data_IF_688009757776
#
_entry.id   IF_688009757776
#
_cell.length_a   1.000
_cell.length_b   1.000
_cell.length_c   1.000
_cell.angle_alpha   90.00
_cell.angle_beta   90.00
_cell.angle_gamma   90.00
#
_symmetry.space_group_name_H-M   'P 1'
#
loop_
_entity.id
_entity.type
_entity.pdbx_description
1 polymer ?
#
# COMPACT_ATOMS: atom_id res chain seq x y z
N UNK A 1 6.16 -1.86 -16.72
CA UNK A 1 5.98 -2.06 -15.54
C UNK A 1 4.32 -2.37 -15.00
N UNK A 2 4.21 -3.60 -13.84
CA UNK A 2 3.21 -3.92 -13.40
C UNK A 2 3.22 -4.55 -11.87
N UNK A 3 1.94 -4.49 -11.18
CA UNK A 3 2.18 -4.50 -9.99
C UNK A 3 1.06 -5.93 -9.81
N UNK A 4 0.89 -6.88 -8.80
CA UNK A 4 0.24 -7.77 -8.63
C UNK A 4 -1.22 -7.72 -7.59
N UNK A 5 -1.89 -8.07 -7.72
CA UNK A 5 -3.08 -7.60 -6.91
C UNK A 5 -3.80 -9.28 -6.59
N UNK A 6 -4.38 -9.27 -5.01
CA UNK A 6 -5.15 -10.44 -4.97
C UNK A 6 -4.30 -11.87 -5.04
N UNK A 7 -4.81 -12.60 -5.65
CA UNK A 7 -4.90 -14.16 -5.62
C UNK A 7 -3.61 -14.31 -6.92
N UNK A 8 -3.02 -13.18 -7.44
CA UNK A 8 -1.74 -13.21 -8.76
C UNK A 8 -2.69 -12.71 -9.98
N UNK A 9 -3.30 -11.93 -9.48
CA UNK A 9 -3.83 -10.78 -10.64
C UNK A 9 -3.24 -10.03 -11.24
N UNK A 10 -3.71 -9.36 -12.21
CA UNK A 10 -2.94 -8.29 -12.65
C UNK A 10 -3.47 -7.08 -12.15
N UNK A 11 -3.54 -5.89 -11.85
CA UNK A 11 -3.85 -4.54 -11.71
C UNK A 11 -4.73 -4.35 -12.78
N UNK A 12 -6.17 -3.93 -12.34
CA UNK A 12 -7.63 -4.22 -13.00
C UNK A 12 -7.49 -3.40 -14.01
N UNK A 13 -6.60 -2.09 -14.05
CA UNK A 13 -6.00 -1.48 -15.73
C UNK A 13 -5.03 -2.32 -16.48
N UNK A 14 -4.68 -3.29 -16.66
CA UNK A 14 -3.45 -4.26 -17.29
C UNK A 14 -4.49 -5.75 -17.37
N UNK A 15 -5.65 -6.00 -16.66
CA UNK A 15 -6.51 -6.97 -17.13
C UNK A 15 -6.85 -6.88 -18.34
N UNK A 16 -7.39 -6.50 -19.24
CA UNK A 16 -7.86 -6.05 -20.60
C UNK A 16 -6.57 -6.68 -21.38
N UNK A 17 -5.72 -5.74 -20.88
CA UNK A 17 -4.55 -6.41 -22.09
C UNK A 17 -3.90 -7.08 -21.63
N UNK A 18 -3.76 -7.94 -20.18
CA UNK A 18 -3.15 -9.47 -19.84
C UNK A 18 -4.25 -10.39 -20.68
N UNK A 19 -5.43 -10.12 -20.59
CA UNK A 19 -6.52 -11.09 -21.00
C UNK A 19 -6.29 -11.57 -22.95
N UNK A 20 -5.85 -10.21 -23.74
CA UNK A 20 -5.53 -9.86 -25.14
C UNK A 20 -4.04 -10.77 -25.29
N UNK A 21 -3.37 -10.50 -24.41
CA UNK A 21 -1.80 -10.95 -24.83
C UNK A 21 -1.99 -12.71 -24.57
N UNK A 22 -2.65 -13.09 -23.38
CA UNK A 22 -3.11 -14.60 -23.35
C UNK A 22 -4.36 -15.24 -24.29
N UNK A 23 -4.83 -14.70 -25.26
CA UNK A 23 -5.72 -15.02 -26.17
C UNK A 23 -5.34 -15.15 -27.75
N UNK A 24 -5.54 -16.08 -28.29
CA UNK A 24 -5.37 -16.91 -29.56
C UNK A 24 -5.52 -15.10 -30.77
N UNK A 25 -6.00 -14.32 -30.50
CA UNK A 25 -5.75 -12.99 -30.96
C UNK A 25 -4.59 -12.01 -30.84
N UNK A 26 -3.63 -12.74 -30.27
CA UNK A 26 -2.28 -12.05 -29.66
C UNK A 26 -1.40 -11.61 -30.96
N UNK A 27 -0.86 -10.58 -31.45
CA UNK A 27 0.08 -10.36 -32.57
C UNK A 27 1.29 -11.07 -31.83
N UNK A 28 2.65 -11.57 -32.91
CA UNK A 28 3.66 -11.91 -32.85
C UNK A 28 3.98 -10.39 -32.76
N UNK A 29 5.09 -10.17 -31.85
CA UNK A 29 6.38 -9.33 -31.17
C UNK A 29 7.44 -9.35 -31.73
N UNK A 30 7.67 -10.18 -33.18
CA UNK A 30 9.69 -10.45 -33.28
C UNK A 30 10.16 -9.25 -33.69
N UNK A 31 9.45 -8.07 -33.86
CA UNK A 31 9.89 -6.64 -33.83
C UNK A 31 10.13 -5.61 -32.59
N UNK A 32 9.82 -5.93 -31.61
CA UNK A 32 9.44 -5.70 -30.01
C UNK A 32 10.30 -6.22 -29.16
N UNK A 33 11.30 -5.01 -28.66
CA UNK A 33 11.91 -4.73 -27.07
C UNK A 33 11.39 -4.83 -26.27
N UNK A 34 11.25 -5.42 -25.20
CA UNK A 34 10.42 -5.31 -23.82
C UNK A 34 11.77 -5.25 -22.70
N UNK A 35 11.16 -4.74 -21.61
CA UNK A 35 11.37 -5.31 -19.93
C UNK A 35 10.67 -4.91 -19.22
N UNK A 36 10.44 -5.81 -17.83
CA UNK A 36 9.36 -5.80 -17.14
C UNK A 36 9.93 -5.21 -15.94
N UNK A 37 9.53 -4.51 -15.31
CA UNK A 37 9.41 -4.25 -13.80
C UNK A 37 8.09 -4.52 -12.94
N UNK A 38 8.23 -5.83 -12.15
CA UNK A 38 7.19 -6.01 -11.05
C UNK A 38 7.37 -5.66 -10.00
N UNK A 39 6.05 -5.13 -8.98
CA UNK A 39 5.98 -4.81 -7.76
C UNK A 39 4.89 -5.93 -7.13
N UNK A 40 5.41 -6.42 -6.09
CA UNK A 40 5.11 -7.52 -5.18
C UNK A 40 5.06 -6.98 -3.98
N UNK A 41 4.04 -8.02 -2.88
CA UNK A 41 4.99 -8.23 -1.75
C UNK A 41 5.01 -9.95 -1.43
N UNK A 42 6.30 -10.03 -1.12
CA UNK A 42 6.95 -11.51 -1.05
C UNK A 42 5.77 -11.85 0.23
N UNK A 43 5.24 -11.61 1.02
CA UNK A 43 4.38 -11.81 2.28
C UNK A 43 3.20 -12.57 1.55
N UNK A 44 3.12 -12.75 -0.20
CA UNK A 44 2.05 -12.93 -0.51
C UNK A 44 2.37 -13.96 -1.86
N UNK A 45 1.75 -14.79 -1.87
CA UNK A 45 1.36 -16.17 -2.32
C UNK A 45 2.69 -16.05 -3.99
N UNK A 46 1.68 -15.07 -4.34
CA UNK A 46 1.85 -14.61 -5.43
C UNK A 46 2.61 -13.67 -6.09
N UNK A 47 3.74 -13.72 -5.54
CA UNK A 47 4.74 -12.61 -5.12
C UNK A 47 5.24 -12.43 -6.73
N UNK A 48 4.88 -11.30 -7.29
CA UNK A 48 5.61 -10.65 -8.46
C UNK A 48 4.83 -11.04 -9.73
N UNK A 49 3.31 -12.48 -9.43
CA UNK A 49 3.12 -12.95 -10.52
C UNK A 49 2.63 -12.61 -11.88
N UNK A 50 1.78 -11.27 -11.47
CA UNK A 50 1.77 -10.62 -13.10
C UNK A 50 2.72 -9.97 -13.92
N UNK A 51 3.95 -9.79 -13.25
CA UNK A 51 5.31 -9.21 -14.03
C UNK A 51 6.24 -10.65 -14.57
N UNK A 52 5.48 -11.86 -13.80
CA UNK A 52 6.26 -12.85 -14.24
C UNK A 52 5.43 -13.08 -15.86
N UNK A 53 4.05 -13.04 -15.90
CA UNK A 53 3.14 -13.90 -16.85
C UNK A 53 3.35 -12.27 -18.16
N UNK A 54 3.26 -11.25 -17.82
CA UNK A 54 3.64 -10.44 -18.69
C UNK A 54 5.11 -10.71 -19.57
N UNK A 55 6.46 -10.92 -18.45
CA UNK A 55 7.51 -11.15 -18.95
C UNK A 55 7.88 -12.46 -19.74
N UNK A 56 6.77 -13.47 -18.85
CA UNK A 56 7.11 -15.00 -20.03
C UNK A 56 6.32 -14.42 -21.32
N UNK A 57 5.09 -13.86 -21.23
CA UNK A 57 3.60 -14.19 -22.30
C UNK A 57 4.84 -13.23 -23.30
N UNK A 58 5.39 -12.10 -23.38
CA UNK A 58 6.03 -11.32 -24.07
C UNK A 58 6.72 -11.75 -24.85
N UNK A 59 7.96 -12.69 -24.24
CA UNK A 59 9.06 -13.44 -24.90
C UNK A 59 8.60 -14.51 -25.99
N UNK A 60 7.39 -15.35 -25.01
CA UNK A 60 6.68 -16.51 -26.10
C UNK A 60 6.37 -16.17 -27.27
N UNK A 61 5.59 -14.55 -27.15
CA UNK A 61 5.49 -13.92 -28.83
C UNK A 61 6.38 -13.27 -29.74
N UNK A 62 7.61 -13.50 -28.97
CA UNK A 62 8.86 -13.16 -30.43
C UNK A 62 9.08 -12.17 -29.50
N UNK A 63 9.33 -11.11 -28.90
CA UNK A 63 9.39 -10.17 -28.09
C UNK A 63 10.78 -10.80 -27.54
N UNK A 64 11.94 -9.39 -27.79
CA UNK A 64 13.31 -9.60 -27.28
C UNK A 64 13.51 -8.81 -25.74
N UNK A 65 13.76 -9.52 -25.05
CA UNK A 65 14.06 -9.10 -23.50
C UNK A 65 15.26 -8.01 -23.61
N UNK A 66 15.20 -6.77 -23.71
CA UNK A 66 16.18 -6.03 -23.25
C UNK A 66 17.31 -6.13 -21.89
N UNK A 67 16.02 -6.37 -20.99
CA UNK A 67 16.97 -6.92 -19.65
C UNK A 67 15.85 -7.51 -18.89
N UNK A 68 16.80 -8.46 -18.28
CA UNK A 68 15.91 -10.00 -16.92
C UNK A 68 15.14 -8.44 -16.09
N UNK A 69 14.17 -9.30 -15.51
CA UNK A 69 12.89 -8.68 -15.13
C UNK A 69 13.13 -8.84 -13.56
N UNK A 70 12.73 -7.56 -13.37
CA UNK A 70 13.22 -7.38 -11.68
C UNK A 70 11.86 -7.39 -11.00
N UNK A 71 11.46 -8.43 -9.79
CA UNK A 71 10.79 -8.43 -8.41
C UNK A 71 11.00 -7.98 -7.37
N UNK A 72 10.33 -6.91 -7.56
CA UNK A 72 10.87 -5.77 -6.01
C UNK A 72 9.90 -5.89 -5.34
N UNK A 73 9.81 -6.11 -4.39
CA UNK A 73 9.21 -6.03 -3.03
C UNK A 73 8.89 -4.75 -2.41
N UNK A 74 7.55 -4.58 -1.28
CA UNK A 74 7.18 -3.16 -0.88
C UNK A 74 8.53 -2.14 -0.69
N UNK A 75 9.69 -2.13 -0.26
CA UNK A 75 10.55 -1.64 -0.62
C UNK A 75 11.42 -1.28 -2.29
N UNK A 76 10.24 -0.64 -3.17
CA UNK A 76 11.06 -1.17 -4.33
C UNK A 76 12.00 -0.11 -4.93
N UNK A 77 11.79 1.12 -3.83
CA UNK A 77 12.61 2.08 -4.66
C UNK A 77 14.24 2.61 -5.28
N UNK A 78 14.86 2.17 -4.50
CA UNK A 78 16.02 1.86 -5.03
C UNK A 78 16.38 0.57 -6.04
N UNK A 79 15.46 -0.29 -6.18
CA UNK A 79 16.00 -1.33 -7.23
C UNK A 79 14.48 -0.83 -8.50
N UNK A 80 13.92 -0.01 -8.58
CA UNK A 80 13.51 0.48 -9.98
C UNK A 80 14.23 2.21 -10.18
N UNK A 81 15.12 2.52 -9.05
CA UNK A 81 16.57 3.66 -9.43
C UNK A 81 17.32 3.40 -10.72
N UNK A 82 17.32 1.80 -9.81
CA UNK A 82 18.80 1.27 -10.23
C UNK A 82 18.40 0.31 -12.19
N UNK A 83 17.51 -0.13 -12.11
CA UNK A 83 16.38 -1.17 -13.02
C UNK A 83 15.97 0.54 -14.31
N UNK A 84 15.50 1.52 -13.85
CA UNK A 84 16.13 2.67 -14.72
C UNK A 84 16.65 2.94 -15.43
N UNK A 85 17.91 3.45 -14.76
CA UNK A 85 19.08 3.55 -15.06
C UNK A 85 19.78 2.42 -16.12
N UNK A 86 19.77 1.39 -15.82
CA UNK A 86 19.77 0.23 -16.93
C UNK A 86 19.18 0.22 -18.20
N UNK A 87 17.79 0.48 -18.26
CA UNK A 87 16.68 0.52 -19.44
C UNK A 87 17.10 1.82 -20.17
N UNK A 88 17.73 2.70 -19.47
CA UNK A 88 17.93 4.38 -20.17
C UNK A 88 19.12 3.87 -20.81
N UNK A 89 20.02 2.78 -21.14
CA UNK A 89 21.15 2.87 -21.21
C UNK A 89 21.53 1.40 -21.87
N UNK A 90 20.28 0.86 -21.85
CA UNK A 90 20.26 -0.23 -22.55
C UNK A 90 19.19 0.28 -24.29
N UNK A 91 18.23 0.98 -23.75
CA UNK A 91 17.71 1.74 -24.90
C UNK A 91 18.44 2.94 -25.71
N UNK A 92 20.05 3.69 -24.65
CA UNK A 92 20.38 4.54 -25.75
C UNK A 92 21.33 3.72 -26.34
N UNK A 93 21.69 2.14 -26.39
CA UNK A 93 22.76 1.42 -27.26
C UNK A 93 21.91 1.06 -28.39
N UNK A 94 20.73 1.42 -28.72
CA UNK A 94 19.51 0.52 -29.57
C UNK A 94 19.31 1.88 -30.67
N UNK A 95 19.26 3.12 -30.14
CA UNK A 95 18.37 4.11 -30.78
C UNK A 95 19.50 4.20 -31.72
N UNK A 96 19.41 4.56 -33.35
CA UNK A 96 20.55 5.29 -34.00
C UNK A 96 21.10 6.39 -33.74
N UNK A 97 22.46 6.32 -33.67
CA UNK A 97 23.48 7.60 -33.53
C UNK A 97 22.82 9.01 -34.42
N UNK A 98 21.21 9.44 -33.73
CA UNK A 98 20.87 10.62 -34.50
C UNK A 98 21.88 12.00 -33.79
N UNK A 99 21.99 12.85 -34.62
CA UNK A 99 22.94 13.97 -34.14
C UNK A 99 22.28 14.80 -33.33
N UNK A 100 22.75 15.57 -31.93
CA UNK A 100 21.54 16.00 -31.06
C UNK A 100 20.13 16.97 -31.48
N UNK A 101 19.80 16.39 -31.43
CA UNK A 101 18.28 17.21 -31.01
C UNK A 101 17.90 17.54 -29.54
N UNK A 102 18.27 18.95 -29.79
CA UNK A 102 17.81 19.46 -28.34
C UNK A 102 16.29 19.39 -28.76
N UNK A 103 15.72 18.04 -28.00
CA UNK A 103 14.21 17.89 -28.09
C UNK A 103 14.08 18.62 -26.58
N UNK A 104 14.14 19.98 -26.60
CA UNK A 104 13.34 20.88 -25.70
C UNK A 104 12.31 19.77 -25.14
N UNK A 105 12.45 18.84 -24.21
CA UNK A 105 11.07 18.72 -23.59
C UNK A 105 10.54 19.81 -23.01
N UNK A 106 9.71 20.85 -24.19
CA UNK A 106 8.48 21.11 -23.99
C UNK A 106 7.44 19.73 -22.93
N UNK A 107 7.79 19.46 -21.92
CA UNK A 107 6.97 18.78 -20.99
C UNK A 107 6.61 20.50 -20.45
N UNK A 108 5.49 20.95 -20.95
CA UNK A 108 4.90 21.43 -19.95
C UNK A 108 4.81 20.85 -18.39
N UNK A 109 5.65 21.19 -17.68
CA UNK A 109 5.42 21.51 -16.20
C UNK A 109 4.29 21.16 -16.18
N UNK A 110 3.01 20.84 -16.24
CA UNK A 110 1.75 20.78 -15.64
C UNK A 110 2.62 21.06 -14.19
N UNK A 111 2.22 22.53 -13.59
CA UNK A 111 2.89 23.05 -12.26
C UNK A 111 1.86 22.27 -11.11
N UNK A 112 1.17 21.52 -11.54
CA UNK A 112 -0.21 20.84 -10.46
C UNK A 112 0.71 19.60 -10.43
N UNK A 113 1.46 19.04 -11.12
CA UNK A 113 2.18 17.87 -10.55
C UNK A 113 3.48 17.61 -9.85
N UNK A 114 4.19 18.83 -9.61
CA UNK A 114 5.33 18.88 -8.58
C UNK A 114 4.97 19.27 -7.43
N UNK A 115 4.41 18.38 -6.59
CA UNK A 115 3.96 18.42 -5.26
C UNK A 115 5.28 18.20 -4.65
N UNK A 116 6.72 19.09 -3.51
CA UNK A 116 7.96 19.20 -2.93
C UNK A 116 7.68 17.50 -2.14
N UNK A 117 6.63 17.23 -1.69
CA UNK A 117 6.29 15.84 -0.33
C UNK A 117 5.97 14.82 -1.57
N UNK A 118 7.05 13.91 -1.16
CA UNK A 118 6.45 12.51 -1.36
C UNK A 118 6.17 11.41 -0.49
N UNK A 119 6.39 9.94 -0.54
CA UNK A 119 6.25 8.98 0.07
C UNK A 119 7.32 8.74 1.00
N UNK A 120 8.73 9.20 -0.12
CA UNK A 120 9.93 9.26 1.11
C UNK A 120 9.79 10.69 2.12
N UNK A 121 8.69 11.77 1.59
CA UNK A 121 9.54 13.23 2.11
C UNK A 121 8.02 13.24 1.95
N UNK A 122 7.20 12.71 3.55
CA UNK A 122 5.92 13.55 3.56
C UNK A 122 5.90 14.93 3.89
N UNK A 123 5.07 15.50 3.20
CA UNK A 123 4.47 16.65 4.95
C UNK A 123 4.27 16.89 6.23
N UNK A 124 4.57 17.29 6.65
CA UNK A 124 3.86 17.43 8.37
C UNK A 124 2.83 18.62 8.08
N UNK A 125 1.50 18.13 8.13
CA UNK A 125 0.54 19.03 8.36
C UNK A 125 -0.33 18.55 9.57
N UNK A 126 -1.11 19.57 9.73
CA UNK A 126 -1.86 19.65 10.64
C UNK A 126 -3.59 18.99 11.12
N UNK A 127 -3.84 17.81 11.98
CA UNK A 127 -5.28 17.10 11.81
C UNK A 127 -6.24 18.67 12.49
N UNK A 128 -7.21 18.96 12.03
CA UNK A 128 -7.86 20.24 12.27
C UNK A 128 -9.22 20.00 12.29
N UNK A 129 -9.95 18.76 12.10
CA UNK A 129 -10.97 18.01 12.47
C UNK A 129 -10.91 16.68 12.63
N UNK A 130 -11.74 16.18 13.78
CA UNK A 130 -11.56 14.54 14.06
C UNK A 130 -13.35 14.38 14.25
N UNK A 131 -13.99 14.45 13.33
CA UNK A 131 -15.72 14.28 13.33
C UNK A 131 -16.30 12.78 13.33
N UNK A 132 -16.86 12.40 14.24
CA UNK A 132 -17.90 10.90 13.96
C UNK A 132 -19.07 11.27 12.77
N UNK A 133 -19.19 10.87 11.53
CA UNK A 133 -19.91 11.04 10.49
C UNK A 133 -21.11 10.10 11.19
N UNK A 134 -21.33 8.66 11.53
CA UNK A 134 -22.35 7.77 12.10
C UNK A 134 -23.40 7.94 13.77
N UNK A 135 -24.23 8.35 13.70
CA UNK A 135 -24.98 7.84 14.09
C UNK A 135 -24.80 7.34 15.18
N UNK A 136 -25.40 7.73 17.19
CA UNK A 136 -24.48 7.49 18.19
C UNK A 136 -24.94 5.72 18.59
N UNK A 137 -26.01 5.05 17.98
CA UNK A 137 -25.98 3.68 17.90
C UNK A 137 -25.54 2.95 16.75
N UNK A 138 -24.87 3.32 15.53
CA UNK A 138 -24.04 2.85 14.76
C UNK A 138 -23.21 1.58 15.42
N UNK A 139 -23.13 0.59 14.76
CA UNK A 139 -21.87 -0.53 14.94
C UNK A 139 -20.51 -0.06 13.78
N UNK A 140 -20.88 1.01 13.23
CA UNK A 140 -19.44 1.44 12.26
C UNK A 140 -19.26 2.75 12.98
N UNK A 141 -17.98 2.91 13.46
CA UNK A 141 -17.34 4.33 13.50
C UNK A 141 -16.33 4.60 12.05
N UNK A 142 -17.25 6.01 12.07
CA UNK A 142 -17.17 6.50 10.37
C UNK A 142 -16.41 7.67 10.82
N UNK A 143 -15.52 8.76 10.70
CA UNK A 143 -14.58 9.88 10.81
C UNK A 143 -14.91 10.02 9.75
N UNK A 144 -15.28 11.79 9.38
CA UNK A 144 -14.34 13.08 8.65
C UNK A 144 -13.25 13.31 9.72
N UNK A 145 -12.38 13.32 9.01
CA UNK A 145 -11.40 13.96 9.05
C UNK A 145 -10.63 15.25 8.00
N UNK A 146 -10.25 15.97 8.70
CA UNK A 146 -9.58 17.05 8.10
C UNK A 146 -8.24 17.47 8.62
N UNK A 147 -7.25 17.62 7.42
CA UNK A 147 -6.16 17.51 7.09
C UNK A 147 -5.70 19.16 6.95
N UNK A 148 -5.04 20.27 7.91
CA UNK A 148 -4.53 21.79 7.18
C UNK A 148 -2.58 21.40 6.78
N UNK A 149 -2.95 21.80 5.12
CA UNK A 149 -2.12 21.53 4.77
C UNK A 149 -1.25 23.26 4.42
N UNK A 150 -1.71 24.10 5.09
CA UNK A 150 -1.54 25.57 5.41
C UNK A 150 -0.69 25.74 3.84
N UNK A 151 0.64 26.88 4.11
CA UNK A 151 0.85 27.27 2.84
C UNK A 151 2.47 26.31 1.96
N UNK A 152 1.75 25.03 2.33
CA UNK A 152 3.07 23.95 2.20
C UNK A 152 3.07 23.70 0.35
N UNK A 153 2.05 24.46 -0.42
CA UNK A 153 1.62 24.63 -2.00
C UNK A 153 1.40 22.47 -2.57
N UNK A 154 1.13 22.12 -1.63
CA UNK A 154 0.97 20.77 -1.79
C UNK A 154 -0.93 21.07 -2.53
N UNK A 155 -0.56 19.94 -3.46
CA UNK A 155 -1.87 20.46 -4.62
C UNK A 155 -2.23 18.81 -4.82
N UNK A 156 -3.62 19.05 -5.01
CA UNK A 156 -4.50 17.92 -5.26
C UNK A 156 -5.68 17.93 -6.44
N UNK A 157 -6.11 17.12 -6.61
CA UNK A 157 -7.72 16.62 -7.45
C UNK A 157 -8.80 15.91 -6.81
N UNK A 158 -10.14 15.78 -7.15
CA UNK A 158 -10.96 14.99 -6.67
C UNK A 158 -10.14 13.77 -7.42
N UNK A 159 -10.42 12.30 -6.72
CA UNK A 159 -10.10 11.18 -7.06
C UNK A 159 -8.66 10.95 -6.85
N UNK A 160 -7.77 11.74 -6.34
CA UNK A 160 -6.46 11.20 -5.86
C UNK A 160 -6.37 10.69 -4.48
N UNK A 161 -5.57 10.28 -4.14
CA UNK A 161 -5.60 9.79 -2.33
C UNK A 161 -4.80 9.58 -1.43
N UNK A 162 -4.88 10.50 -0.27
CA UNK A 162 -3.97 10.60 0.81
C UNK A 162 -3.36 9.89 1.16
N UNK A 163 -2.53 9.99 0.84
CA UNK A 163 -1.10 8.56 1.73
C UNK A 163 -0.81 8.93 3.50
N UNK A 164 -1.21 8.26 4.18
CA UNK A 164 -0.84 9.16 6.06
C UNK A 164 -0.11 7.79 5.96
N UNK A 165 0.78 8.78 6.60
CA UNK A 165 2.33 7.72 7.69
C UNK A 165 1.48 7.80 9.38
N UNK A 166 1.50 6.69 9.79
CA UNK A 166 0.90 6.41 11.10
C UNK A 166 1.81 5.66 11.56
N UNK A 167 1.86 5.85 13.22
CA UNK A 167 2.75 5.39 14.14
C UNK A 167 1.73 4.17 14.65
N UNK A 168 2.30 3.31 15.19
CA UNK A 168 1.56 1.83 16.26
C UNK A 168 1.10 2.17 17.25
N UNK A 169 0.53 1.83 17.94
CA UNK A 169 -0.23 2.28 19.13
C UNK A 169 1.35 2.11 20.45
N UNK A 170 1.46 2.61 21.03
CA UNK A 170 2.44 2.29 21.92
C UNK A 170 1.46 1.26 23.26
N UNK A 171 0.67 1.47 23.47
CA UNK A 171 0.01 0.13 24.39
C UNK A 171 -0.01 -1.08 23.59
N UNK A 172 0.26 -1.32 22.15
CA UNK A 172 0.00 -2.26 21.46
C UNK A 172 1.88 -2.95 21.37
N UNK A 173 2.55 -1.95 21.20
CA UNK A 173 3.96 -1.85 21.03
C UNK A 173 4.51 -2.39 22.54
N UNK A 174 3.60 -1.97 23.61
CA UNK A 174 4.10 -2.10 24.91
C UNK A 174 3.59 -3.68 24.94
N UNK A 175 2.48 -4.03 24.75
CA UNK A 175 1.74 -5.22 24.79
C UNK A 175 2.98 -6.61 24.84
N UNK A 176 3.33 -6.52 22.95
CA UNK A 176 3.98 -7.38 22.15
C UNK A 176 5.51 -7.18 23.21
N UNK A 177 5.94 -6.55 23.15
CA UNK A 177 7.28 -6.39 23.81
C UNK A 177 7.17 -7.20 25.42
N UNK A 178 6.33 -6.98 25.91
CA UNK A 178 6.26 -7.66 27.51
C UNK A 178 5.81 -9.19 27.09
N UNK A 179 5.01 -9.61 26.00
CA UNK A 179 5.32 -10.94 25.55
C UNK A 179 5.78 -11.62 25.46
N UNK A 180 6.93 -11.09 24.36
CA UNK A 180 8.30 -11.84 24.72
C UNK A 180 9.08 -11.61 25.48
N UNK A 181 9.25 -11.48 26.44
CA UNK A 181 9.90 -10.87 27.68
C UNK A 181 11.04 -9.95 27.00
N UNK A 182 11.27 -9.55 26.36
CA UNK A 182 11.81 -7.95 26.09
C UNK A 182 11.52 -6.50 26.55
N UNK A 183 12.52 -6.49 26.95
CA UNK A 183 12.20 -4.77 27.81
C UNK A 183 11.97 -3.48 27.28
N UNK A 184 12.26 -3.63 25.45
CA UNK A 184 11.75 -2.21 24.63
C UNK A 184 12.99 -0.96 24.45
N UNK A 185 14.00 -1.39 25.25
CA UNK A 185 15.44 -0.68 25.03
C UNK A 185 16.58 -1.54 24.64
N UNK A 186 16.25 -2.26 24.07
CA UNK A 186 17.16 -3.26 23.34
C UNK A 186 17.75 -2.41 22.17
N UNK A 187 18.86 -2.51 21.69
CA UNK A 187 19.13 -1.42 20.61
C UNK A 187 18.88 -2.45 18.97
N UNK A 188 18.49 -1.72 18.44
CA UNK A 188 18.17 -2.83 17.09
C UNK A 188 18.63 -1.91 16.26
N UNK A 189 18.79 -2.33 14.54
CA UNK A 189 19.57 -1.65 13.86
C UNK A 189 18.29 -1.86 12.38
N UNK A 190 18.05 -0.23 12.34
CA UNK A 190 16.85 -0.12 11.21
C UNK A 190 17.21 0.82 10.19
N UNK A 191 17.70 0.34 8.96
CA UNK A 191 18.21 1.25 7.55
C UNK A 191 19.88 1.60 8.30
N UNK A 192 20.51 0.98 8.84
CA UNK A 192 21.81 1.44 9.02
C UNK A 192 22.18 2.38 9.91
N UNK A 193 20.45 2.51 10.78
CA UNK A 193 20.39 3.48 12.42
C UNK A 193 20.67 2.46 13.32
N UNK A 194 21.16 2.74 14.86
CA UNK A 194 20.91 2.03 15.99
C UNK A 194 19.82 2.40 16.31
N UNK A 195 18.24 2.21 16.90
CA UNK A 195 17.43 2.75 17.82
C UNK A 195 16.85 1.77 19.02
N UNK A 196 16.14 2.15 19.85
CA UNK A 196 15.52 1.51 20.40
C UNK A 196 14.69 0.64 20.33
N UNK A 197 14.10 -0.63 20.22
CA UNK A 197 13.48 -1.39 19.88
C UNK A 197 11.72 -1.16 20.16
N UNK A 198 11.07 -0.20 20.96
CA UNK A 198 9.97 0.79 21.25
C UNK A 198 10.28 1.53 20.20
N UNK A 199 10.98 2.12 19.77
CA UNK A 199 11.04 3.42 18.46
C UNK A 199 11.12 2.90 17.78
N UNK A 200 11.83 1.55 16.99
CA UNK A 200 11.70 0.94 16.32
C UNK A 200 10.51 0.53 15.97
N UNK A 201 9.28 -0.31 16.79
CA UNK A 201 8.54 -1.41 16.52
C UNK A 201 7.40 -0.42 16.57
N UNK A 202 7.53 1.10 17.04
CA UNK A 202 6.50 2.24 16.78
C UNK A 202 6.23 2.58 15.86
N UNK A 203 7.36 3.19 15.10
CA UNK A 203 7.88 3.95 13.81
C UNK A 203 8.45 3.04 12.26
N UNK A 204 8.36 2.02 12.41
CA UNK A 204 9.32 1.48 11.10
C UNK A 204 8.45 0.03 10.91
N UNK A 205 8.01 -0.15 11.73
CA UNK A 205 7.13 -2.11 11.31
C UNK A 205 5.76 -2.30 11.46
N UNK A 206 5.35 -2.52 10.73
CA UNK A 206 3.77 -3.51 10.51
C UNK A 206 3.16 -4.10 11.39
N UNK A 207 2.63 -3.93 12.38
CA UNK A 207 2.17 -4.19 13.60
C UNK A 207 0.84 -5.36 13.58
N UNK A 208 0.00 -4.28 13.06
CA UNK A 208 -1.56 -4.76 12.85
C UNK A 208 -1.86 -5.69 11.68
N UNK A 209 -0.83 -5.91 10.54
CA UNK A 209 -1.28 -6.89 9.34
C UNK A 209 -0.33 -8.25 9.49
N UNK A 210 -0.90 -9.13 10.40
CA UNK A 210 -0.51 -10.50 10.17
C UNK A 210 -0.68 -11.14 8.45
N UNK A 211 0.65 -12.26 8.20
CA UNK A 211 0.53 -12.80 7.19
C UNK A 211 1.04 -14.23 7.25
N UNK A 212 1.33 -15.13 6.56
CA UNK A 212 1.51 -16.63 6.31
C UNK A 212 2.90 -16.21 6.77
N UNK A 213 3.79 -15.92 6.03
CA UNK A 213 5.50 -15.70 6.47
C UNK A 213 5.55 -15.70 7.81
N UNK A 214 4.75 -14.69 8.08
CA UNK A 214 5.07 -14.01 9.78
C UNK A 214 4.79 -15.58 10.79
N UNK A 215 3.38 -15.78 10.41
CA UNK A 215 3.42 -17.22 11.26
C UNK A 215 4.33 -18.32 10.90
N UNK A 216 4.46 -18.74 9.52
CA UNK A 216 5.61 -20.39 9.28
C UNK A 216 6.86 -19.31 10.43
N UNK A 217 7.44 -18.17 9.62
CA UNK A 217 8.96 -17.86 10.63
C UNK A 217 8.88 -17.63 11.95
N UNK A 218 7.95 -17.15 12.39
CA UNK A 218 7.81 -17.48 14.26
C UNK A 218 7.46 -18.83 14.51
N UNK A 219 7.21 -19.68 14.46
CA UNK A 219 6.74 -21.04 14.60
C UNK A 219 7.94 -21.95 14.01
N UNK A 220 8.80 -21.63 13.33
CA UNK A 220 10.28 -21.99 12.90
C UNK A 220 11.07 -21.55 14.39
N UNK A 221 11.08 -20.55 14.18
CA UNK A 221 12.11 -19.39 14.87
C UNK A 221 12.19 -19.85 16.62
N UNK A 222 10.73 -19.83 17.01
CA UNK A 222 10.15 -20.35 18.49
C UNK A 222 10.22 -22.02 18.63
N UNK A 223 9.81 -22.21 17.61
CA UNK A 223 9.67 -24.06 17.80
C UNK A 223 8.07 -24.00 18.09
N UNK A 224 7.47 -23.41 18.00
CA UNK A 224 6.01 -23.39 18.56
C UNK A 224 4.84 -24.80 18.63
N UNK A 225 4.73 -25.45 19.37
CA UNK A 225 4.19 -26.91 19.18
C UNK A 225 2.85 -26.23 18.81
N UNK A 226 2.01 -25.66 18.75
CA UNK A 226 0.77 -25.17 18.07
C UNK A 226 0.48 -24.19 16.51
N UNK A 227 1.71 -23.87 16.43
CA UNK A 227 1.89 -23.14 15.20
C UNK A 227 2.79 -24.25 14.16
N UNK A 228 3.52 -24.85 14.73
CA UNK A 228 4.34 -26.06 13.96
C UNK A 228 3.03 -26.86 13.11
N UNK A 229 2.45 -27.54 13.32
CA UNK A 229 1.60 -28.24 12.71
C UNK A 229 0.96 -27.68 10.98
N UNK A 230 0.98 -26.06 11.30
CA UNK A 230 0.72 -25.15 10.16
C UNK A 230 1.69 -25.06 9.67
N UNK A 231 2.93 -25.52 9.10
CA UNK A 231 4.11 -25.38 8.29
C UNK A 231 3.67 -26.06 7.68
N UNK A 232 4.24 -25.65 5.96
CA UNK A 232 3.91 -26.39 4.92
C UNK A 232 2.61 -26.44 4.78
N UNK A 233 1.48 -25.83 5.26
CA UNK A 233 0.03 -26.00 4.84
C UNK A 233 0.07 -23.92 4.74
N UNK A 234 -0.15 -24.02 3.64
CA UNK A 234 -0.41 -22.42 3.09
C UNK A 234 -1.79 -22.26 3.34
N UNK A 235 -3.05 -22.74 3.09
CA UNK A 235 -3.87 -22.77 3.41
C UNK A 235 -4.26 -22.16 4.68
N UNK A 236 -3.68 -22.81 5.31
CA UNK A 236 -3.91 -23.08 7.25
C UNK A 236 -3.03 -21.94 7.43
N UNK A 237 -2.07 -21.71 7.07
CA UNK A 237 -1.12 -20.66 7.56
C UNK A 237 -1.87 -19.00 7.25
N UNK A 238 -2.39 -18.93 5.96
CA UNK A 238 -2.84 -17.82 5.94
C UNK A 238 -4.06 -17.40 6.30
N UNK A 239 -5.22 -18.71 6.62
CA UNK A 239 -6.37 -18.60 7.54
C UNK A 239 -5.88 -17.98 9.13
N UNK A 240 -5.20 -18.74 9.55
CA UNK A 240 -4.98 -18.27 10.47
C UNK A 240 -4.46 -16.97 10.53
N UNK A 241 -3.31 -16.57 9.76
CA UNK A 241 -2.91 -14.83 9.94
C UNK A 241 -4.22 -13.83 9.38
N UNK A 242 -4.71 -13.80 8.47
CA UNK A 242 -6.26 -13.34 8.70
C UNK A 242 -7.00 -13.38 9.55
N UNK A 243 -7.18 -14.29 11.01
CA UNK A 243 -7.80 -14.38 11.78
C UNK A 243 -6.97 -13.97 13.07
N UNK A 244 -6.01 -13.71 13.13
CA UNK A 244 -5.15 -13.85 14.75
C UNK A 244 -4.19 -12.68 13.71
N UNK A 245 -4.30 -11.56 14.78
CA UNK A 245 -3.13 -10.46 14.66
C UNK A 245 -2.07 -10.75 15.37
N UNK A 246 -0.42 -10.24 15.05
CA UNK A 246 0.56 -10.82 15.41
C UNK A 246 0.74 -10.66 16.96
N UNK A 247 0.28 -9.61 17.36
CA UNK A 247 0.69 -9.45 19.11
C UNK A 247 -0.55 -10.83 20.19
N UNK A 248 -1.59 -11.29 19.19
CA UNK A 248 -2.31 -12.53 19.43
C UNK A 248 -1.71 -13.69 19.29
N UNK A 249 -1.18 -13.83 18.21
CA UNK A 249 -0.56 -15.30 17.82
C UNK A 249 0.87 -15.80 18.76
N UNK A 250 1.22 -14.39 19.20
CA UNK A 250 2.00 -14.01 20.02
C UNK A 250 1.80 -14.61 21.87
N UNK A 251 0.56 -14.09 21.87
CA UNK A 251 -0.34 -14.43 22.89
C UNK A 251 -0.80 -16.00 23.27
N UNK A 252 -1.20 -16.29 22.16
CA UNK A 252 -1.33 -18.18 22.05
C UNK A 252 -0.35 -19.21 22.01
N UNK A 253 0.68 -18.41 21.61
CA UNK A 253 1.90 -19.22 21.38
C UNK A 253 3.07 -18.34 21.84
N UNK A 254 3.13 -18.05 23.33
CA UNK A 254 4.22 -17.42 24.02
C UNK A 254 5.88 -18.00 24.27
N UNK A 255 6.53 -17.31 23.26
CA UNK A 255 8.25 -17.89 23.22
C UNK A 255 9.27 -16.91 23.80
N UNK A 256 10.17 -17.25 23.73
CA UNK A 256 10.87 -15.97 24.47
C UNK A 256 12.08 -15.98 22.43
N UNK A 257 12.02 -14.35 21.96
CA UNK A 257 12.45 -13.76 21.04
C UNK A 257 13.82 -13.02 21.28
N UNK A 258 14.91 -12.91 20.70
CA UNK A 258 15.72 -11.62 20.39
C UNK A 258 14.95 -10.51 20.00
N UNK A 259 15.58 -9.09 20.63
CA UNK A 259 14.76 -8.10 19.50
C UNK A 259 15.32 -7.93 17.97
N UNK A 260 16.11 -8.53 17.57
CA UNK A 260 16.71 -8.80 16.15
C UNK A 260 16.11 -9.56 15.64
N UNK A 261 15.23 -10.59 15.79
CA UNK A 261 14.68 -11.77 15.23
C UNK A 261 13.38 -11.20 15.15
N UNK A 262 12.84 -10.26 16.14
CA UNK A 262 11.39 -9.68 16.12
C UNK A 262 11.47 -8.46 15.02
N UNK A 263 12.41 -7.78 14.95
CA UNK A 263 12.28 -7.00 13.85
C UNK A 263 12.60 -7.52 12.35
N UNK A 264 13.06 -8.71 12.07
CA UNK A 264 13.53 -9.41 11.23
C UNK A 264 12.27 -10.32 10.92
N UNK A 265 11.60 -10.73 11.28
CA UNK A 265 9.95 -11.32 11.31
C UNK A 265 9.13 -9.89 10.31
N UNK A 266 8.98 -8.69 11.06
CA UNK A 266 7.95 -7.66 11.11
C UNK A 266 8.27 -7.17 9.33
N UNK A 267 7.41 -6.83 8.65
CA UNK A 267 7.62 -5.79 7.36
C UNK A 267 7.67 -5.00 7.90
N UNK A 268 8.13 -3.76 6.88
CA UNK A 268 8.30 -2.47 7.13
C UNK A 268 6.85 -1.88 7.21
N UNK A 269 6.69 -0.72 7.86
CA UNK A 269 5.68 0.09 8.20
C UNK A 269 5.34 0.55 7.03
N UNK A 270 4.07 0.54 6.40
CA UNK A 270 3.43 1.51 5.03
C UNK A 270 2.19 2.45 5.08
N UNK A 271 2.63 3.50 4.46
CA UNK A 271 1.56 4.82 4.71
C UNK A 271 0.62 4.22 4.25
N UNK A 272 -0.35 4.47 4.54
CA UNK A 272 -2.29 3.90 4.44
C UNK A 272 -2.80 5.12 3.60
N UNK A 273 -3.19 4.65 2.31
CA UNK A 273 -4.10 5.46 1.48
C UNK A 273 -5.50 5.64 1.26
N UNK A 274 -5.95 6.90 1.40
CA UNK A 274 -7.31 7.18 1.53
C UNK A 274 -7.86 8.07 0.49
N UNK A 275 -8.66 7.42 -0.19
CA UNK A 275 -9.55 8.53 -1.25
C UNK A 275 -10.11 9.58 -0.63
N UNK A 276 -9.46 10.98 -1.34
CA UNK A 276 -9.74 12.08 -0.87
C UNK A 276 -10.84 12.75 -0.88
N UNK A 277 -12.03 12.83 -0.10
CA UNK A 277 -13.43 13.40 -0.08
C UNK A 277 -13.74 14.51 -0.09
N UNK A 278 -12.34 15.57 -0.23
CA UNK A 278 -13.06 17.14 -0.37
C UNK A 278 -12.30 17.71 -1.96
N UNK A 279 -12.57 18.27 -2.25
CA UNK A 279 -12.17 19.58 -3.54
C UNK A 279 -11.38 20.82 -3.08
N UNK A 280 -10.02 20.37 -3.69
CA UNK A 280 -9.48 21.58 -3.02
C UNK A 280 -9.49 22.92 -3.63
N UNK A 281 -10.32 23.33 -4.78
CA UNK A 281 -11.25 24.55 -4.92
C UNK A 281 -11.79 24.87 -3.76
N UNK A 282 -12.65 24.05 -3.14
CA UNK A 282 -13.79 24.80 -2.37
C UNK A 282 -13.29 24.33 -0.95
N UNK A 283 -11.95 23.99 -0.56
CA UNK A 283 -11.83 23.83 1.04
C UNK A 283 -9.97 24.46 0.92
N UNK A 284 -9.80 25.00 -0.15
CA UNK A 284 -8.17 25.86 -0.38
C UNK A 284 -6.90 24.88 0.47
N UNK A 285 -6.58 25.30 1.65
CA UNK A 285 -5.48 24.71 2.13
C UNK A 285 -6.16 23.34 3.12
N UNK A 286 -6.95 22.81 2.79
CA UNK A 286 -7.44 21.58 3.32
C UNK A 286 -7.26 20.48 2.73
N UNK A 287 -7.28 19.18 3.20
CA UNK A 287 -7.69 17.49 2.50
C UNK A 287 -8.34 17.26 3.71
N UNK A 288 -9.53 16.77 2.67
CA UNK A 288 -10.53 16.06 3.51
C UNK A 288 -10.09 14.46 3.23
N UNK A 289 -11.09 13.28 4.13
CA UNK A 289 -11.12 11.87 4.29
C UNK A 289 -12.12 11.33 4.95
N UNK A 290 -12.78 10.37 4.57
CA UNK A 290 -13.55 9.73 5.54
C UNK A 290 -13.18 8.46 6.00
N UNK A 291 -12.74 7.98 7.29
CA UNK A 291 -12.09 6.84 7.64
C UNK A 291 -13.06 6.24 8.26
N UNK A 292 -13.26 5.00 7.79
CA UNK A 292 -13.83 3.63 8.67
C UNK A 292 -13.06 3.27 10.08
N UNK A 293 -13.49 3.33 10.74
CA UNK A 293 -12.67 2.86 11.76
C UNK A 293 -12.38 1.68 11.76
N UNK A 294 -11.18 0.71 11.97
CA UNK A 294 -11.40 -0.58 11.97
C UNK A 294 -10.98 -0.93 13.63
N UNK A 295 -12.14 -1.67 13.93
CA UNK A 295 -11.77 -2.11 15.51
C UNK A 295 -13.07 -3.75 15.26
N UNK A 296 -12.42 -4.35 16.44
CA UNK A 296 -12.65 -5.89 16.38
C UNK A 296 -12.06 -5.98 17.66
N UNK A 297 -12.67 -7.57 18.32
CA UNK A 297 -11.99 -8.33 19.43
C UNK A 297 -11.02 -9.32 19.56
N UNK A 298 -10.79 -9.66 20.24
CA UNK A 298 -9.83 -11.35 20.09
C UNK A 298 -10.09 -11.75 22.08
N UNK A 299 -10.63 -12.03 22.29
CA UNK A 299 -10.65 -13.09 23.22
C UNK A 299 -10.98 -11.96 24.57
N UNK A 300 -11.76 -10.83 24.49
CA UNK A 300 -12.23 -9.93 25.18
C UNK A 300 -11.15 -8.75 24.83
N UNK A 301 -10.40 -8.61 24.31
CA UNK A 301 -9.29 -7.64 24.02
C UNK A 301 -9.54 -6.58 22.81
N UNK A 302 -9.59 -5.92 23.32
CA UNK A 302 -10.04 -4.66 21.74
C UNK A 302 -8.49 -4.44 20.65
N UNK A 303 -8.97 -5.05 19.61
CA UNK A 303 -8.10 -4.79 18.75
C UNK A 303 -8.51 -3.91 17.53
N UNK A 304 -7.51 -2.36 16.84
CA UNK A 304 -7.65 -1.79 15.77
C UNK A 304 -6.50 -1.95 14.89
N UNK A 305 -7.16 -1.02 13.54
CA UNK A 305 -6.37 -0.96 12.26
C UNK A 305 -5.43 -0.37 12.83
N UNK A 306 -4.08 0.21 12.35
CA UNK A 306 -3.20 1.11 12.63
C UNK A 306 -3.26 2.24 12.63
N UNK A 307 -3.43 2.48 11.12
CA UNK A 307 -3.71 3.62 10.44
C UNK A 307 -4.92 4.49 10.81
N UNK A 308 -5.91 3.74 10.60
CA UNK A 308 -7.38 4.16 10.99
C UNK A 308 -7.56 4.71 12.80
N UNK A 309 -7.15 3.64 13.49
CA UNK A 309 -7.18 4.23 14.84
C UNK A 309 -5.82 5.10 15.42
N UNK A 310 -4.97 5.30 14.55
CA UNK A 310 -4.22 6.64 14.54
C UNK A 310 -4.88 7.64 14.20
N UNK A 311 -5.33 7.97 13.66
CA UNK A 311 -6.12 9.07 12.85
C UNK A 311 -7.27 9.04 14.05
N UNK A 312 -7.95 8.07 14.65
CA UNK A 312 -9.45 8.44 15.16
C UNK A 312 -9.17 8.80 16.53
N UNK A 313 -8.10 7.94 16.79
CA UNK A 313 -7.93 8.13 18.82
C UNK A 313 -6.47 8.84 19.13
N UNK A 314 -5.98 8.89 18.37
CA UNK A 314 -4.25 9.26 19.01
C UNK A 314 -3.43 10.75 18.03
N UNK A 315 -4.24 10.92 17.27
CA UNK A 315 -3.85 12.18 16.88
C UNK A 315 -5.14 13.53 17.49
N UNK A 316 -5.15 14.06 18.44
CA UNK A 316 -5.20 15.30 18.74
C UNK A 316 -5.82 16.45 17.65
N UNK A 317 -7.07 17.07 17.80
CA UNK A 317 -7.02 18.26 16.98
C UNK A 317 -6.19 18.99 17.03
N UNK A 318 -5.22 19.76 16.02
CA UNK A 318 -4.13 20.62 15.74
C UNK A 318 -2.62 19.41 16.05
N UNK A 319 -3.09 17.95 16.28
CA UNK A 319 -2.02 17.40 16.15
C UNK A 319 -1.32 16.80 14.93
N UNK A 320 -0.19 17.08 14.87
CA UNK A 320 0.86 16.95 13.54
C UNK A 320 0.40 15.43 13.09
N UNK A 321 0.05 15.02 11.80
CA UNK A 321 0.29 13.71 10.44
C UNK A 321 1.30 14.04 9.38
N UNK A 322 1.98 13.17 9.44
CA UNK A 322 2.67 12.68 7.95
C UNK A 322 1.83 12.60 6.83
N UNK A 323 1.69 13.03 5.93
CA UNK A 323 1.49 12.94 4.40
C UNK A 323 1.59 13.23 3.13
N UNK A 324 1.34 13.17 2.20
CA UNK A 324 1.48 12.69 1.16
C UNK A 324 0.07 12.66 -0.23
N UNK A 325 0.13 13.14 -1.30
CA UNK A 325 -0.32 12.97 -2.46
C UNK A 325 -0.36 12.10 -2.80
N UNK A 326 -1.06 11.00 -3.62
CA UNK A 326 -0.96 9.80 -4.49
C UNK A 326 -1.76 10.03 -5.88
N UNK A 327 -1.19 10.54 -6.75
CA UNK A 327 -2.12 10.93 -7.88
C UNK A 327 -2.85 10.11 -8.71
N UNK A 328 -4.03 9.98 -8.75
CA UNK A 328 -4.85 8.98 -9.96
C UNK A 328 -5.54 9.50 -11.42
N UNK A 329 -4.45 9.81 -11.83
CA UNK A 329 -5.58 10.47 -13.43
C UNK A 329 -6.96 9.88 -14.22
N UNK A 330 -6.94 8.25 -13.89
CA UNK A 330 -8.04 7.72 -14.25
C UNK A 330 -9.31 8.14 -13.11
N UNK A 331 -9.37 8.43 -12.27
CA UNK A 331 -10.38 8.82 -11.43
C UNK A 331 -10.39 10.48 -11.27
N UNK A 332 -10.97 11.00 -12.92
CA UNK A 332 -11.28 12.26 -12.59
C UNK A 332 -12.44 12.27 -13.12
N UNK A 333 -13.00 13.51 -13.03
CA UNK A 333 -14.34 14.46 -13.19
C UNK A 333 -14.17 14.44 -14.88
N UNK A 334 -15.15 14.39 -15.86
CA UNK A 334 -15.41 14.70 -16.97
C UNK A 334 -15.08 16.13 -17.52
N UNK A 335 -14.43 15.85 -18.30
CA UNK A 335 -13.90 17.64 -18.65
C UNK A 335 -14.81 18.15 -18.96
N UNK A 336 -15.93 18.18 -19.64
CA UNK A 336 -17.52 18.83 -19.94
C UNK A 336 -18.36 18.49 -18.62
N UNK A 337 -18.48 19.26 -18.14
CA UNK A 337 -19.69 19.42 -17.02
C UNK A 337 -21.13 19.17 -17.33
N UNK A 338 -21.39 19.20 -18.19
CA UNK A 338 -22.68 19.00 -18.90
C UNK A 338 -23.10 17.03 -19.18
N UNK A 339 -21.53 16.44 -19.52
CA UNK A 339 -21.86 15.20 -19.10
C UNK A 339 -22.05 14.51 -17.95
N UNK A 340 -23.27 13.57 -17.95
CA UNK A 340 -23.62 13.26 -16.62
C UNK A 340 -22.49 12.68 -16.03
N UNK A 341 -21.98 12.06 -14.59
CA UNK A 341 -21.58 11.21 -14.54
C UNK A 341 -21.70 9.75 -14.70
N UNK A 342 -21.37 9.19 -15.59
CA UNK A 342 -21.45 7.74 -15.92
C UNK A 342 -20.41 6.70 -15.32
N UNK A 343 -20.27 6.66 -14.22
CA UNK A 343 -19.04 5.00 -13.49
C UNK A 343 -20.41 4.17 -14.84
N UNK A 344 -19.50 3.53 -15.46
CA UNK A 344 -20.26 2.35 -16.74
C UNK A 344 -20.19 1.09 -15.37
N UNK A 345 -21.30 1.29 -14.86
CA UNK A 345 -21.26 -0.03 -14.21
C UNK A 345 -22.34 -1.11 -15.27
N UNK A 346 -21.99 -2.10 -15.22
CA UNK A 346 -22.30 -3.21 -16.00
C UNK A 346 -24.19 -3.31 -16.11
N UNK A 347 -24.91 -2.71 -16.32
CA UNK A 347 -26.10 -2.94 -16.73
C UNK A 347 -26.64 -4.51 -16.47
N UNK A 348 -26.88 -5.23 -15.88
CA UNK A 348 -27.62 -6.44 -15.96
C UNK A 348 -29.31 -5.79 -15.57
N UNK A 349 -30.05 -5.88 -16.65
CA UNK A 349 -31.41 -5.84 -15.86
C UNK A 349 -32.31 -6.65 -15.49
N UNK A 350 -32.87 -5.44 -14.92
CA UNK A 350 -34.46 -5.80 -13.44
C UNK A 350 -34.61 -7.07 -12.53
N UNK A 351 -34.12 -5.91 -11.01
CA UNK A 351 -34.92 -6.71 -10.67
C UNK A 351 -35.18 -5.18 -9.31
N UNK A 352 -36.47 -4.59 -8.92
CA UNK A 352 -36.34 -3.62 -8.15
C UNK A 352 -35.93 -3.93 -6.70
N UNK A 353 -34.79 -2.81 -6.02
CA UNK A 353 -34.96 -2.45 -4.55
C UNK A 353 -34.65 -1.19 -4.61
N UNK A 354 -34.43 -0.25 -3.32
CA UNK A 354 -34.76 1.03 -3.11
C UNK A 354 -33.14 1.60 -2.98
N UNK A 355 -33.14 2.77 -3.84
CA UNK A 355 -31.69 3.49 -3.14
C UNK A 355 -30.89 3.71 -2.06
N UNK A 356 -29.58 2.96 -1.99
CA UNK A 356 -28.73 3.83 -1.32
C UNK A 356 -27.39 3.04 -1.40
N UNK A 357 -26.12 3.76 -0.95
CA UNK A 357 -24.81 3.26 -1.42
C UNK A 357 -23.98 4.64 -1.79
N UNK A 358 -22.80 5.11 -1.51
CA UNK A 358 -22.25 5.93 -1.41
C UNK A 358 -21.22 4.69 -1.08
N UNK A 359 -20.21 4.42 -2.15
CA UNK A 359 -19.09 3.71 -2.17
C UNK A 359 -18.33 3.50 -0.69
N UNK A 360 -18.19 2.88 0.02
CA UNK A 360 -17.23 2.42 1.60
C UNK A 360 -16.36 1.38 0.79
N UNK A 361 -14.79 1.56 0.57
CA UNK A 361 -14.00 1.07 0.00
C UNK A 361 -13.86 0.22 1.61
N UNK A 362 -14.57 -0.92 1.54
CA UNK A 362 -14.27 -1.98 2.80
C UNK A 362 -14.46 -3.21 2.75
N UNK A 363 -14.10 -4.10 1.69
CA UNK A 363 -13.45 -5.37 2.37
C UNK A 363 -12.74 -6.25 1.35
#
# INVERSE_FOLDING_TARGET
MTSTQGEGEPPEEAVALHKFLFSKKAPKLENTAFAVFSLGDSSYEFFCQSGKDFDSKLAELGGERLLDRVDADVEYQAAASEWRARVVDALKSRAPVAAPSQSVATGAVNEIHTSPYSKDAPLVASLSVNQKITGRNSEKDVRHIEIDLGDSGLRYQPGDALGVWYQNDPALVKELVELLWLKGDEPVTVEGKTLPLNEALQWHFELTVNTANIVENYATLTRSETLLPLVGDKAKLQHYAATTPIVDMVRFSPAQLDAEALINLLRPLTPRLYSIASSQAEVENEVHVTVGVVRYDVEGRARAGGASSFLADRVEEEGEVRVFIEHNDNFRLPANPETPGDYDWPRHRHRAVPRLYAATCCR
#
